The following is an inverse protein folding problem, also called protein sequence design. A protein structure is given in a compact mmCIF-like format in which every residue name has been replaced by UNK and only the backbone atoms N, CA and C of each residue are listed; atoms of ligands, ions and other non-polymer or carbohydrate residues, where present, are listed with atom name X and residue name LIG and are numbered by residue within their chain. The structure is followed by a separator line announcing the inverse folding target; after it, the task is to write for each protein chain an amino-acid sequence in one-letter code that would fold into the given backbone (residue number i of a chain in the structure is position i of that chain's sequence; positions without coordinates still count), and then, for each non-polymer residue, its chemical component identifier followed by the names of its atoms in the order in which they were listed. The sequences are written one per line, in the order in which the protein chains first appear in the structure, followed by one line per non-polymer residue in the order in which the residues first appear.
data_IF_947583684843
#
_entry.id   IF_947583684843
#
_cell.length_a   1.000
_cell.length_b   1.000
_cell.length_c   1.000
_cell.angle_alpha   90.00
_cell.angle_beta   90.00
_cell.angle_gamma   90.00
#
_symmetry.space_group_name_H-M   'P 1'
#
loop_
_entity.id
_entity.type
_entity.pdbx_description
1 polymer ?
#
# COMPACT_ATOMS: atom_id res chain seq x y z
N UNK A 1 -9.44 -1.00 -16.60
CA UNK A 1 -8.30 -0.78 -17.07
C UNK A 1 -7.44 -0.82 -16.02
N UNK A 2 -5.89 -0.76 -15.72
CA UNK A 2 -5.01 -1.90 -14.79
C UNK A 2 -3.92 -0.34 -14.58
N UNK A 3 -4.18 -0.30 -13.06
CA UNK A 3 -2.81 0.41 -12.48
C UNK A 3 -1.51 0.02 -13.20
N UNK A 4 -0.10 1.23 -13.03
CA UNK A 4 0.70 0.93 -13.91
C UNK A 4 1.54 2.10 -13.48
N UNK A 5 3.08 1.19 -13.40
CA UNK A 5 3.96 2.44 -13.27
C UNK A 5 3.99 2.97 -14.55
N UNK A 6 3.87 4.27 -14.43
CA UNK A 6 3.54 5.54 -16.13
C UNK A 6 5.09 5.67 -16.53
N UNK A 7 5.66 6.62 -15.29
CA UNK A 7 7.21 6.68 -15.55
C UNK A 7 8.14 7.02 -14.41
N UNK A 8 9.18 6.55 -14.33
CA UNK A 8 10.48 6.02 -13.11
C UNK A 8 11.68 7.03 -13.83
N UNK A 9 12.12 7.49 -12.47
CA UNK A 9 13.75 8.35 -12.91
C UNK A 9 14.11 7.66 -11.81
N UNK A 10 15.49 7.57 -11.49
CA UNK A 10 16.07 6.92 -10.21
C UNK A 10 15.81 7.49 -9.22
N UNK A 11 14.95 8.67 -8.71
CA UNK A 11 14.69 9.71 -7.55
C UNK A 11 12.86 9.64 -7.66
N UNK A 12 12.24 9.03 -8.35
CA UNK A 12 10.98 9.26 -7.98
C UNK A 12 10.07 8.05 -9.21
N UNK A 13 8.97 7.78 -9.18
CA UNK A 13 8.04 6.96 -9.48
C UNK A 13 6.65 7.90 -9.35
N UNK A 14 5.57 7.42 -10.84
CA UNK A 14 4.77 7.89 -10.96
C UNK A 14 3.59 7.11 -11.37
N UNK A 15 2.36 6.36 -10.71
CA UNK A 15 1.60 5.35 -10.95
C UNK A 15 0.21 5.77 -11.11
N UNK A 16 -0.20 5.16 -12.09
CA UNK A 16 -1.53 5.66 -12.50
C UNK A 16 -2.25 4.09 -12.78
N UNK A 17 -3.71 4.57 -13.26
CA UNK A 17 -4.27 3.78 -14.18
C UNK A 17 -4.95 4.78 -14.93
N UNK A 18 -5.31 4.16 -16.81
CA UNK A 18 -5.54 5.02 -17.97
C UNK A 18 -4.58 6.03 -17.81
N UNK A 19 -5.49 6.94 -18.66
CA UNK A 19 -4.68 8.19 -19.17
C UNK A 19 -3.90 8.96 -17.98
N UNK A 20 -4.44 9.22 -17.40
CA UNK A 20 -4.42 10.14 -15.92
C UNK A 20 -3.02 10.29 -15.56
N UNK A 21 -2.39 11.66 -15.46
CA UNK A 21 -1.09 12.32 -14.79
C UNK A 21 -0.33 11.33 -13.82
N UNK A 22 -1.30 11.16 -12.67
CA UNK A 22 -0.69 9.91 -11.53
C UNK A 22 -1.86 9.78 -10.88
N UNK A 23 -1.75 8.93 -10.01
CA UNK A 23 -2.81 8.49 -8.92
C UNK A 23 -1.91 8.54 -7.70
N UNK A 24 -0.65 7.91 -7.61
CA UNK A 24 0.26 8.10 -6.65
C UNK A 24 1.88 8.74 -7.17
N UNK A 25 2.33 9.31 -6.74
CA UNK A 25 3.83 9.64 -6.84
C UNK A 25 4.81 8.89 -5.67
N UNK A 26 5.83 8.87 -5.70
CA UNK A 26 6.45 8.28 -4.68
C UNK A 26 8.13 8.93 -4.82
N UNK A 27 8.57 9.55 -4.09
CA UNK A 27 10.11 10.18 -4.82
C UNK A 27 11.24 10.14 -2.89
N UNK A 28 12.33 10.66 -3.50
CA UNK A 28 13.53 11.16 -2.11
C UNK A 28 13.34 12.44 -2.07
N UNK A 29 12.47 13.37 -1.73
CA UNK A 29 12.79 14.72 -1.85
C UNK A 29 13.42 15.29 -0.59
N UNK A 30 12.97 14.28 0.81
CA UNK A 30 14.09 14.78 1.72
C UNK A 30 15.02 14.04 1.98
N UNK A 31 15.66 13.71 0.82
CA UNK A 31 17.44 13.25 0.42
C UNK A 31 16.78 10.98 0.74
N UNK A 32 18.07 10.88 0.73
CA UNK A 32 17.93 9.34 1.23
C UNK A 32 18.82 9.05 2.27
N UNK A 33 18.28 7.99 2.53
CA UNK A 33 18.65 7.11 3.86
C UNK A 33 18.21 8.18 5.01
N UNK A 34 16.72 8.96 5.18
CA UNK A 34 16.13 9.56 6.38
C UNK A 34 16.07 8.56 7.54
N UNK A 35 16.13 9.14 8.89
CA UNK A 35 15.25 8.10 10.12
C UNK A 35 13.98 8.27 9.96
N UNK A 36 14.10 7.45 10.50
CA UNK A 36 12.16 6.91 10.80
C UNK A 36 11.57 7.67 11.20
N UNK A 37 10.33 8.17 10.86
CA UNK A 37 9.50 9.14 11.29
C UNK A 37 8.97 9.20 12.64
N UNK A 38 9.37 9.75 13.42
CA UNK A 38 8.76 10.17 14.55
C UNK A 38 7.10 10.26 14.66
N UNK A 39 6.44 9.51 16.14
CA UNK A 39 4.72 9.40 15.79
C UNK A 39 4.33 10.61 15.64
N UNK A 40 4.77 11.51 16.49
CA UNK A 40 3.64 13.19 16.24
C UNK A 40 4.60 14.03 15.25
N UNK A 41 5.53 13.62 14.13
CA UNK A 41 6.26 13.95 13.34
C UNK A 41 4.87 14.72 12.61
N UNK A 42 4.68 16.04 11.79
CA UNK A 42 4.20 16.18 10.73
C UNK A 42 4.48 15.91 9.67
N UNK A 43 3.27 14.84 8.79
CA UNK A 43 3.66 14.51 7.49
C UNK A 43 2.23 13.15 7.30
N UNK A 44 2.98 12.25 6.22
CA UNK A 44 2.15 11.16 5.85
C UNK A 44 2.27 10.22 6.79
N UNK A 45 1.93 9.72 8.17
CA UNK A 45 1.67 8.86 8.33
C UNK A 45 1.78 7.49 7.89
N UNK A 46 0.46 7.07 7.13
CA UNK A 46 -0.16 6.19 6.37
C UNK A 46 -1.03 6.27 5.27
N UNK A 47 -1.13 5.69 4.09
CA UNK A 47 -2.16 5.20 3.03
C UNK A 47 -2.94 4.04 2.98
N UNK A 48 -3.90 4.17 2.51
CA UNK A 48 -4.84 2.77 2.63
C UNK A 48 -5.02 2.57 1.14
N UNK A 49 -4.51 0.92 1.21
CA UNK A 49 -4.65 -0.21 -0.14
C UNK A 49 -5.81 -1.01 -0.30
N UNK A 50 -7.02 -0.65 -0.64
CA UNK A 50 -8.07 -1.79 -0.86
C UNK A 50 -8.12 -2.67 -2.00
N UNK A 51 -8.10 -3.97 -1.57
CA UNK A 51 -8.18 -4.86 -2.45
C UNK A 51 -9.35 -5.75 -2.76
N UNK A 52 -10.15 -6.18 -3.47
CA UNK A 52 -11.56 -7.14 -3.77
C UNK A 52 -11.48 -8.39 -2.75
N UNK A 53 -10.09 -8.80 -3.75
CA UNK A 53 -9.96 -10.21 -3.47
C UNK A 53 -9.12 -10.60 -2.04
N UNK A 54 -9.38 -11.98 -1.45
CA UNK A 54 -8.82 -12.15 -0.26
C UNK A 54 -7.49 -12.25 -0.55
N UNK A 55 -7.04 -13.84 -1.64
CA UNK A 55 -5.92 -13.71 -1.85
C UNK A 55 -4.76 -12.58 -2.23
N UNK A 56 -5.25 -11.37 -2.52
CA UNK A 56 -4.35 -10.87 -2.64
C UNK A 56 -3.82 -9.94 -1.51
N UNK A 57 -4.38 -10.33 -0.48
CA UNK A 57 -3.75 -9.87 1.10
C UNK A 57 -2.72 -10.93 1.43
N UNK A 58 -2.92 -12.53 0.81
CA UNK A 58 -1.65 -13.42 1.20
C UNK A 58 -0.59 -13.15 -0.31
N UNK A 59 -0.83 -12.55 -1.13
CA UNK A 59 0.22 -12.17 -2.11
C UNK A 59 0.98 -10.87 -1.87
N UNK A 60 0.05 -10.05 -1.15
CA UNK A 60 0.66 -8.64 -0.97
C UNK A 60 1.90 -9.13 0.27
N UNK A 61 2.04 -9.67 1.46
CA UNK A 61 1.96 -10.25 2.45
C UNK A 61 3.46 -11.11 2.10
N UNK A 62 3.16 -12.38 1.34
CA UNK A 62 4.55 -12.96 0.63
C UNK A 62 5.44 -11.94 0.35
N UNK A 63 5.21 -10.73 -1.16
CA UNK A 63 5.93 -10.15 -1.56
C UNK A 63 6.34 -8.69 -0.52
N UNK A 64 6.08 -8.65 0.13
CA UNK A 64 6.74 -8.13 1.24
C UNK A 64 7.17 -8.41 2.35
N UNK A 65 7.22 -9.61 2.52
CA UNK A 65 8.10 -10.65 3.13
C UNK A 65 9.54 -11.13 2.50
N UNK A 66 9.14 -11.28 1.39
CA UNK A 66 10.45 -11.41 0.21
C UNK A 66 11.28 -10.36 0.08
N UNK A 67 10.81 -8.90 0.72
CA UNK A 67 11.44 -8.01 0.65
C UNK A 67 12.01 -7.11 2.14
N UNK A 68 11.77 -8.16 2.94
CA UNK A 68 11.92 -7.91 4.12
C UNK A 68 11.51 -6.65 4.66
N UNK A 69 10.22 -6.60 4.50
CA UNK A 69 9.36 -5.27 4.91
C UNK A 69 8.55 -6.48 6.16
N UNK A 70 8.39 -5.38 7.38
CA UNK A 70 7.51 -5.41 8.26
C UNK A 70 5.94 -5.81 8.26
N UNK A 71 5.79 -6.67 7.94
CA UNK A 71 4.52 -6.67 8.21
C UNK A 71 3.56 -7.07 9.29
N UNK A 72 2.03 -6.99 9.86
CA UNK A 72 1.86 -6.90 10.87
C UNK A 72 0.44 -7.25 10.49
N UNK A 73 -0.48 -8.40 10.69
CA UNK A 73 -2.40 -8.42 10.82
C UNK A 73 -2.74 -7.52 11.80
N UNK A 74 -3.82 -6.49 11.30
CA UNK A 74 -4.71 -6.40 12.22
C UNK A 74 -5.53 -6.84 12.40
N UNK A 75 -6.25 -7.63 11.70
CA UNK A 75 -7.37 -8.44 11.49
C UNK A 75 -7.16 -9.49 10.55
N UNK A 76 -8.24 -10.27 9.93
CA UNK A 76 -8.28 -11.52 8.96
C UNK A 76 -8.54 -11.07 8.08
N UNK A 77 -8.80 -9.77 7.59
CA UNK A 77 -9.36 -8.63 6.31
C UNK A 77 -8.63 -7.32 6.46
N UNK A 78 -7.08 -7.40 7.24
CA UNK A 78 -6.47 -5.75 6.97
C UNK A 78 -5.20 -6.31 8.03
N UNK A 79 -4.04 -5.66 6.84
CA UNK A 79 -2.40 -5.95 7.10
C UNK A 79 -2.08 -4.04 7.01
N UNK A 80 -1.15 -4.17 7.79
CA UNK A 80 0.14 -3.11 7.32
C UNK A 80 1.21 -3.68 7.28
N UNK A 81 1.77 -2.88 6.38
CA UNK A 81 3.31 -2.99 5.81
C UNK A 81 3.98 -1.78 6.64
N UNK A 82 5.30 -1.72 6.71
CA UNK A 82 5.57 -0.80 7.46
C UNK A 82 7.33 -0.46 6.13
N UNK A 83 7.34 0.57 5.85
CA UNK A 83 8.64 0.99 4.85
C UNK A 83 9.50 1.18 5.84
N UNK A 84 10.74 1.79 5.30
CA UNK A 84 11.84 2.01 6.19
C UNK A 84 11.81 3.60 6.67
N UNK A 85 11.24 4.49 6.26
CA UNK A 85 10.78 5.38 6.67
C UNK A 85 10.04 5.50 8.06
N UNK A 86 9.38 4.71 8.21
CA UNK A 86 8.42 4.26 8.73
C UNK A 86 6.67 4.42 8.50
N UNK A 87 6.46 4.96 7.57
CA UNK A 87 5.00 5.04 6.58
C UNK A 87 4.51 3.99 6.60
N UNK A 88 3.41 3.70 7.02
CA UNK A 88 2.69 2.36 6.95
C UNK A 88 1.52 2.52 5.31
N UNK A 89 1.87 1.44 5.14
CA UNK A 89 0.72 0.64 4.25
C UNK A 89 0.09 -0.47 4.74
N UNK A 90 -1.30 0.55 4.98
CA UNK A 90 -2.76 -0.40 5.04
C UNK A 90 -3.38 -0.93 4.28
N UNK A 91 -3.69 -2.13 3.96
CA UNK A 91 -3.95 -3.12 2.99
C UNK A 91 -5.10 -3.72 3.75
N UNK A 92 -6.22 -3.66 3.21
CA UNK A 92 -7.52 -4.08 3.76
C UNK A 92 -8.28 -4.73 2.39
N UNK A 93 -8.89 -5.51 3.05
CA UNK A 93 -10.41 -6.12 1.81
C UNK A 93 -11.34 -5.13 1.79
N UNK A 94 -11.92 -4.51 1.18
CA UNK A 94 -12.99 -3.63 1.11
C UNK A 94 -14.38 -5.05 1.29
N UNK A 95 -15.42 -4.42 1.99
CA UNK A 95 -17.00 -5.23 1.92
C UNK A 95 -17.73 -4.76 0.94
N UNK A 96 -17.83 -5.29 -0.34
CA UNK A 96 -19.06 -5.41 -1.48
C UNK A 96 -20.43 -5.55 -0.74
N UNK A 97 -21.33 -5.44 -1.74
CA UNK A 97 -23.08 -5.52 -1.11
C UNK A 97 -22.71 -7.39 -1.56
N UNK A 98 -22.54 -7.79 -2.80
CA UNK A 98 -22.40 -9.21 -2.94
C UNK A 98 -21.52 -10.21 -2.11
N UNK A 99 -20.33 -9.84 -1.30
CA UNK A 99 -20.07 -10.33 -0.21
C UNK A 99 -20.65 -10.50 1.00
N UNK A 100 -21.78 -9.39 1.31
CA UNK A 100 -23.29 -9.56 2.28
C UNK A 100 -24.36 -11.08 1.89
N UNK A 101 -24.37 -11.15 0.57
CA UNK A 101 -25.35 -11.67 0.01
C UNK A 101 -24.68 -13.14 -0.20
N UNK A 102 -23.58 -13.27 -0.25
CA UNK A 102 -22.92 -14.56 -0.49
C UNK A 102 -22.78 -15.42 0.75
N UNK A 103 -23.08 -14.28 2.01
CA UNK A 103 -22.80 -15.44 3.02
C UNK A 103 -24.40 -15.79 3.89
N UNK A 104 -25.11 -15.12 3.06
CA UNK A 104 -27.43 -15.94 3.91
C UNK A 104 -27.63 -17.15 3.00
N UNK A 105 -26.27 -17.77 2.09
CA UNK A 105 -26.50 -19.16 1.58
C UNK A 105 -25.88 -20.29 1.35
#
# INVERSE_FOLDING_TARGET
MKLADKFTIPSASWIASGDYHHHLAVNEWGGKNLFKRDQDMPGLAYYVVEVEEKGDLIGIVERANNRGAKVKWLSSNELTVEDKDGILTRVRKILIISDFLSRNY
#
